data_IF_155272635680
#
_entry.id   IF_155272635680
#
_cell.length_a   1.000
_cell.length_b   1.000
_cell.length_c   1.000
_cell.angle_alpha   90.00
_cell.angle_beta   90.00
_cell.angle_gamma   90.00
#
_symmetry.space_group_name_H-M   'P 1'
#
loop_
_entity.id
_entity.type
_entity.pdbx_description
1 polymer ?
#
# COMPACT_ATOMS: atom_id res chain seq x y z
N UNK A 1 -40.16 -41.31 2.87
CA UNK A 1 -38.83 -41.76 3.31
C UNK A 1 -37.98 -41.65 2.05
N UNK A 2 -38.06 -42.35 1.12
CA UNK A 2 -37.01 -42.30 -0.12
C UNK A 2 -37.17 -41.04 -0.58
N UNK A 3 -38.26 -40.33 -0.73
CA UNK A 3 -38.46 -38.67 -1.40
C UNK A 3 -37.47 -37.65 -0.37
N UNK A 4 -37.97 -37.90 0.81
CA UNK A 4 -37.01 -37.08 1.69
C UNK A 4 -35.64 -37.28 1.72
N UNK A 5 -35.29 -38.17 1.78
CA UNK A 5 -33.93 -38.56 1.57
C UNK A 5 -33.06 -38.13 0.38
N UNK A 6 -33.99 -38.15 -0.52
CA UNK A 6 -33.57 -37.61 -2.34
C UNK A 6 -33.27 -35.81 -1.72
N UNK A 7 -34.33 -35.14 -1.49
CA UNK A 7 -34.49 -33.77 -1.05
C UNK A 7 -33.04 -33.44 -0.64
N UNK A 8 -32.92 -34.20 0.90
CA UNK A 8 -31.84 -33.47 1.92
C UNK A 8 -30.58 -33.36 0.68
N UNK A 9 -30.50 -34.72 0.17
CA UNK A 9 -29.06 -35.36 -0.61
C UNK A 9 -28.61 -33.88 -1.72
N UNK A 10 -29.70 -33.19 -2.53
CA UNK A 10 -29.85 -32.27 -3.19
C UNK A 10 -29.85 -31.24 -2.84
N UNK A 11 -30.19 -30.76 -1.17
CA UNK A 11 -29.67 -29.39 -0.18
C UNK A 11 -29.05 -29.57 -0.05
N UNK A 12 -28.03 -30.48 0.24
CA UNK A 12 -26.55 -30.60 0.69
C UNK A 12 -25.85 -30.54 -0.33
N UNK A 13 -25.92 -31.17 -1.45
CA UNK A 13 -25.11 -30.76 -3.01
C UNK A 13 -25.36 -29.30 -3.32
N UNK A 14 -26.58 -28.61 -3.00
CA UNK A 14 -26.45 -27.37 -3.53
C UNK A 14 -25.89 -26.00 -2.65
N UNK A 15 -26.11 -26.63 -1.18
CA UNK A 15 -25.27 -25.79 -0.25
C UNK A 15 -23.68 -25.87 -0.16
N UNK A 16 -23.01 -27.22 -0.81
CA UNK A 16 -21.44 -27.51 -0.73
C UNK A 16 -21.42 -26.45 -2.46
N UNK A 17 -21.94 -25.94 -3.75
CA UNK A 17 -21.91 -25.78 -4.61
C UNK A 17 -21.38 -24.18 -4.51
N UNK A 18 -22.16 -23.68 -3.66
CA UNK A 18 -22.51 -21.89 -3.09
C UNK A 18 -21.49 -22.02 -2.25
N UNK A 19 -21.32 -23.16 -1.23
CA UNK A 19 -19.91 -22.40 -0.59
C UNK A 19 -18.90 -22.92 -1.23
N UNK A 20 -18.47 -23.52 -2.44
CA UNK A 20 -16.96 -23.49 -2.97
C UNK A 20 -16.72 -22.33 -3.55
N UNK A 21 -17.98 -21.46 -4.23
CA UNK A 21 -18.39 -20.35 -5.38
C UNK A 21 -18.11 -19.43 -4.06
N UNK A 22 -18.12 -19.04 -3.02
CA UNK A 22 -18.54 -18.56 -2.14
C UNK A 22 -17.19 -17.99 -1.67
N UNK A 23 -16.18 -19.53 -1.26
CA UNK A 23 -14.73 -19.54 -1.23
C UNK A 23 -13.87 -18.98 -2.31
N UNK A 24 -13.93 -19.16 -3.45
CA UNK A 24 -13.46 -18.82 -4.64
C UNK A 24 -13.31 -17.21 -4.95
N UNK A 25 -14.72 -16.91 -4.34
CA UNK A 25 -15.20 -15.34 -4.97
C UNK A 25 -14.23 -14.24 -3.62
N UNK A 26 -14.38 -15.26 -2.44
CA UNK A 26 -13.25 -14.29 -1.07
C UNK A 26 -12.06 -13.96 -1.39
N UNK A 27 -11.37 -15.51 -1.61
CA UNK A 27 -10.12 -15.49 -2.40
C UNK A 27 -10.07 -14.73 -3.40
N UNK A 28 -10.37 -14.86 -4.69
CA UNK A 28 -9.95 -13.82 -5.63
C UNK A 28 -10.62 -12.29 -5.52
N UNK A 29 -11.35 -12.06 -4.59
CA UNK A 29 -11.23 -10.33 -3.89
C UNK A 29 -10.25 -10.06 -3.22
N UNK A 30 -9.57 -11.28 -2.40
CA UNK A 30 -8.08 -11.14 -1.19
C UNK A 30 -7.53 -10.94 -2.12
N UNK A 31 -7.15 -11.72 -3.09
CA UNK A 31 -6.00 -11.58 -4.29
C UNK A 31 -6.16 -10.03 -5.11
N UNK A 32 -6.65 -9.99 -5.42
CA UNK A 32 -7.09 -8.29 -6.14
C UNK A 32 -6.21 -7.48 -4.90
N UNK A 33 -7.19 -7.45 -3.58
CA UNK A 33 -6.60 -6.03 -3.04
C UNK A 33 -4.97 -6.55 -2.57
N UNK A 34 -4.90 -7.82 -2.68
CA UNK A 34 -2.97 -8.12 -2.34
C UNK A 34 -2.01 -7.53 -3.18
N UNK A 35 -2.81 -7.47 -4.35
CA UNK A 35 -1.99 -7.38 -5.53
C UNK A 35 -1.78 -5.73 -5.93
N UNK A 36 -2.81 -5.09 -5.77
CA UNK A 36 -2.55 -3.64 -5.17
C UNK A 36 -1.69 -2.72 -4.22
N UNK A 37 -2.32 -3.37 -3.23
CA UNK A 37 -1.12 -3.49 -1.60
C UNK A 37 0.05 -3.28 -2.30
N UNK A 38 0.88 -4.90 -2.82
CA UNK A 38 2.34 -4.87 -3.14
C UNK A 38 2.56 -3.99 -4.48
N UNK A 39 1.86 -3.18 -5.14
CA UNK A 39 2.30 -2.31 -6.08
C UNK A 39 2.59 -0.98 -5.01
N UNK A 40 1.75 -0.53 -4.10
CA UNK A 40 1.95 0.54 -3.19
C UNK A 40 3.39 -0.04 -2.64
N UNK A 41 3.71 -1.04 -1.82
CA UNK A 41 4.74 -1.53 -1.30
C UNK A 41 5.93 -1.18 -1.81
N UNK A 42 6.33 -1.75 -3.60
CA UNK A 42 7.10 -1.42 -4.40
C UNK A 42 7.37 0.02 -4.81
N UNK A 43 6.34 0.46 -4.53
CA UNK A 43 6.75 2.78 -4.77
C UNK A 43 7.08 3.08 -3.51
N UNK A 44 6.48 2.24 -2.66
CA UNK A 44 7.35 3.08 -1.09
C UNK A 44 8.75 2.67 -1.30
N UNK A 45 8.53 1.57 -1.36
CA UNK A 45 10.06 0.79 -1.55
C UNK A 45 11.30 1.37 -2.60
N UNK A 46 10.84 2.25 -3.35
CA UNK A 46 11.37 3.19 -4.59
C UNK A 46 11.85 4.30 -3.98
N UNK A 47 11.03 4.73 -3.22
CA UNK A 47 10.76 5.91 -2.33
C UNK A 47 12.02 5.82 -1.22
N UNK A 48 12.40 4.75 -0.68
CA UNK A 48 13.36 4.56 0.64
C UNK A 48 14.49 4.67 -0.24
N UNK A 49 14.64 3.81 -1.90
CA UNK A 49 16.33 3.93 -2.18
C UNK A 49 16.34 5.10 -2.93
N UNK A 50 15.32 6.06 -3.45
CA UNK A 50 16.13 7.18 -3.80
C UNK A 50 16.34 8.18 -2.88
N UNK A 51 15.38 8.20 -1.62
CA UNK A 51 15.83 8.82 -0.40
C UNK A 51 17.49 8.30 0.35
N UNK A 52 17.75 7.20 0.27
CA UNK A 52 18.72 6.92 0.50
C UNK A 52 19.75 7.67 -0.40
N UNK A 53 19.73 7.22 -1.78
CA UNK A 53 20.59 7.30 -2.67
C UNK A 53 21.28 9.41 -2.44
N UNK A 54 20.14 10.23 -1.84
CA UNK A 54 19.97 11.59 -2.16
C UNK A 54 20.67 11.74 -0.50
N UNK A 55 20.64 10.71 0.61
CA UNK A 55 21.19 10.84 1.30
C UNK A 55 22.76 10.80 1.52
N UNK A 56 23.28 9.92 0.32
CA UNK A 56 24.55 9.75 0.30
C UNK A 56 25.33 11.04 -0.44
N UNK A 57 25.06 11.45 -1.14
CA UNK A 57 24.96 12.62 -1.57
C UNK A 57 25.37 13.82 -0.32
N UNK A 58 24.53 13.59 0.29
CA UNK A 58 24.62 14.62 1.25
C UNK A 58 25.45 14.58 2.52
N UNK A 59 25.76 13.23 2.60
CA UNK A 59 27.03 12.85 3.47
C UNK A 59 28.36 13.15 2.96
N UNK A 60 28.46 13.49 1.26
CA UNK A 60 29.60 14.08 1.05
C UNK A 60 30.00 15.23 1.55
N UNK A 61 29.23 16.48 1.42
CA UNK A 61 28.93 17.79 2.39
C UNK A 61 28.79 17.40 3.92
N UNK A 62 29.44 16.74 4.65
CA UNK A 62 29.18 16.52 5.76
C UNK A 62 27.76 17.14 6.74
N UNK A 63 26.30 16.96 5.67
CA UNK A 63 25.13 17.17 6.40
C UNK A 63 25.13 15.80 7.00
N UNK A 64 24.29 15.80 7.61
CA UNK A 64 23.26 15.38 8.63
C UNK A 64 22.37 13.91 7.51
N UNK A 65 22.96 13.09 7.21
CA UNK A 65 21.64 12.38 6.51
C UNK A 65 20.74 11.57 7.42
N UNK A 66 20.71 11.48 8.30
CA UNK A 66 19.80 10.52 9.53
C UNK A 66 18.61 11.43 9.13
N UNK A 67 18.03 12.45 8.91
CA UNK A 67 16.91 13.42 8.97
C UNK A 67 15.89 12.71 7.35
N UNK A 68 16.82 12.17 6.36
CA UNK A 68 16.23 11.72 5.48
C UNK A 68 15.96 10.60 4.67
N UNK A 69 17.36 9.69 5.65
CA UNK A 69 17.40 8.09 5.30
C UNK A 69 16.11 7.73 5.89
N UNK A 70 15.63 6.09 6.01
CA UNK A 70 15.06 5.77 6.46
C UNK A 70 15.81 4.03 7.26
N UNK A 71 16.31 4.04 8.04
CA UNK A 71 16.90 2.93 8.78
C UNK A 71 16.07 1.56 8.20
N UNK A 72 14.73 1.53 8.23
CA UNK A 72 13.77 0.39 8.19
C UNK A 72 13.82 -0.20 7.00
N UNK A 73 13.88 -1.38 7.25
CA UNK A 73 13.74 -2.57 6.41
C UNK A 73 12.45 -2.76 5.45
N UNK A 74 11.68 -1.62 4.77
CA UNK A 74 10.36 -2.60 4.04
C UNK A 74 10.28 -3.36 3.88
N UNK A 75 8.86 -4.44 4.66
CA UNK A 75 8.68 -6.09 3.95
C UNK A 75 8.25 -5.76 2.71
N UNK A 76 7.80 -6.44 1.80
CA UNK A 76 6.92 -7.02 1.33
C UNK A 76 5.00 -7.70 2.21
N UNK A 77 4.24 -6.76 1.13
CA UNK A 77 2.66 -7.06 1.94
C UNK A 77 2.96 -6.33 3.78
N UNK A 78 3.06 -4.69 3.19
CA UNK A 78 2.61 -4.35 4.67
C UNK A 78 1.40 -4.39 4.73
N UNK A 79 0.65 -3.77 6.05
CA UNK A 79 -0.75 -3.42 6.70
C UNK A 79 -0.19 -1.92 6.09
N UNK A 80 -1.85 -2.21 5.33
CA UNK A 80 -2.41 -0.09 4.42
C UNK A 80 -2.32 0.67 5.58
N UNK A 81 -2.21 0.76 7.08
CA UNK A 81 -1.99 1.08 7.63
C UNK A 81 -0.19 2.07 8.07
N UNK A 82 0.44 1.02 8.07
CA UNK A 82 1.94 0.82 7.36
C UNK A 82 2.38 2.10 6.36
N UNK A 83 1.54 1.14 5.26
CA UNK A 83 2.01 1.60 4.29
C UNK A 83 1.51 3.01 4.37
N UNK A 84 0.56 3.54 4.84
CA UNK A 84 0.04 5.16 4.74
C UNK A 84 1.00 5.96 5.88
N UNK A 85 1.51 5.30 6.92
CA UNK A 85 2.63 6.08 7.64
C UNK A 85 3.54 6.09 7.22
N UNK A 86 4.58 4.93 6.21
CA UNK A 86 5.72 5.49 5.77
C UNK A 86 5.54 6.40 4.50
N UNK A 87 4.50 6.47 4.07
CA UNK A 87 4.25 6.89 3.11
C UNK A 87 4.50 8.69 3.48
N UNK A 88 3.39 9.16 4.68
CA UNK A 88 3.62 10.29 5.64
C UNK A 88 4.87 10.43 5.97
N UNK A 89 5.41 9.59 6.14
CA UNK A 89 7.36 9.98 6.54
C UNK A 89 8.10 10.34 5.77
N UNK A 90 8.16 9.33 4.70
CA UNK A 90 8.37 9.89 3.55
C UNK A 90 8.44 11.19 2.83
N UNK A 91 6.62 11.81 2.54
CA UNK A 91 6.71 13.14 2.12
C UNK A 91 6.94 14.30 3.19
N UNK A 92 7.33 13.62 4.81
CA UNK A 92 7.97 14.75 5.31
C UNK A 92 9.82 14.75 4.78
N UNK A 93 10.30 13.10 4.68
CA UNK A 93 11.55 13.43 4.25
C UNK A 93 11.97 14.32 3.07
N UNK A 94 10.90 13.93 1.82
CA UNK A 94 11.36 14.81 0.72
C UNK A 94 11.15 16.28 1.08
N UNK A 95 10.55 16.57 1.27
CA UNK A 95 10.22 18.22 1.69
C UNK A 95 11.43 18.77 2.86
N UNK A 96 12.08 17.80 3.36
CA UNK A 96 13.46 18.30 4.19
C UNK A 96 14.47 18.08 2.89
N UNK A 97 14.80 17.23 2.17
CA UNK A 97 15.67 17.25 1.15
C UNK A 97 15.68 18.56 0.44
N UNK A 98 14.38 18.75 0.25
CA UNK A 98 14.36 20.13 -0.91
C UNK A 98 14.66 21.50 0.05
N UNK A 99 14.06 21.38 1.20
CA UNK A 99 15.28 22.43 1.93
C UNK A 99 16.70 22.64 1.87
N UNK A 100 17.29 21.39 2.17
CA UNK A 100 18.74 20.98 2.67
C UNK A 100 19.39 21.28 1.11
N UNK A 101 18.90 21.07 -0.10
CA UNK A 101 19.62 20.86 -1.31
C UNK A 101 19.62 22.11 -1.77
N UNK A 102 18.65 23.47 -1.33
CA UNK A 102 19.12 24.59 -1.67
C UNK A 102 20.12 25.35 -1.06
N UNK A 103 20.09 25.11 0.34
CA UNK A 103 21.05 25.47 1.29
C UNK A 103 22.75 25.26 0.74
N UNK A 104 22.54 23.64 0.87
CA UNK A 104 24.41 23.50 1.45
C UNK A 104 25.26 22.60 0.58
N UNK A 105 24.48 22.50 -0.86
CA UNK A 105 24.61 22.30 -2.14
C UNK A 105 26.08 23.13 -2.79
N UNK A 106 27.44 22.72 -2.82
CA UNK A 106 28.19 24.15 -3.90
C UNK A 106 28.58 23.60 -5.45
N UNK A 107 28.38 22.17 -5.35
CA UNK A 107 28.66 21.48 -6.99
C UNK A 107 27.44 21.55 -7.20
N UNK A 108 27.67 21.84 -8.94
CA UNK A 108 26.73 21.59 -9.86
C UNK A 108 26.08 20.07 -10.05
N UNK A 109 27.14 19.32 -10.77
CA UNK A 109 26.83 18.12 -10.60
C UNK A 109 25.89 17.30 -9.66
N UNK A 110 26.37 17.35 -8.32
CA UNK A 110 25.31 16.72 -7.18
C UNK A 110 24.04 17.46 -7.46
N UNK A 111 24.41 18.50 -7.21
CA UNK A 111 22.64 19.71 -7.58
C UNK A 111 22.11 19.33 -8.33
N UNK A 112 22.42 18.50 -9.95
CA UNK A 112 21.68 18.06 -10.54
C UNK A 112 21.20 16.76 -10.39
N UNK A 113 22.20 15.96 -9.66
CA UNK A 113 21.87 14.54 -9.46
C UNK A 113 20.58 14.74 -8.22
N UNK A 114 20.85 15.88 -7.24
CA UNK A 114 19.34 15.39 -6.56
C UNK A 114 18.18 16.32 -6.41
N UNK A 115 18.40 17.32 -7.54
CA UNK A 115 17.22 17.77 -8.64
C UNK A 115 16.34 16.61 -9.53
N UNK A 116 17.26 15.69 -9.78
CA UNK A 116 16.84 14.56 -10.44
C UNK A 116 16.10 13.65 -9.44
N UNK A 117 16.81 13.21 -8.34
CA UNK A 117 16.10 12.70 -7.44
C UNK A 117 14.68 13.00 -7.00
N UNK A 118 14.94 14.37 -6.22
CA UNK A 118 13.52 14.94 -6.39
C UNK A 118 12.21 14.89 -7.55
N UNK A 119 12.33 15.21 -8.92
CA UNK A 119 11.90 14.52 -10.09
C UNK A 119 10.96 13.25 -9.73
N UNK A 120 11.93 12.44 -9.28
CA UNK A 120 11.71 11.11 -9.79
C UNK A 120 10.70 11.06 -7.97
N UNK A 121 11.64 11.26 -7.24
CA UNK A 121 10.67 11.20 -5.90
C UNK A 121 9.34 11.82 -5.44
N UNK A 122 8.56 13.07 -6.53
CA UNK A 122 7.42 13.36 -6.55
C UNK A 122 6.66 13.00 -7.72
N UNK A 123 7.02 12.56 -8.77
CA UNK A 123 6.71 11.33 -9.40
C UNK A 123 6.17 10.18 -8.83
N UNK A 124 6.85 9.52 -7.88
CA UNK A 124 6.42 8.45 -6.70
C UNK A 124 5.58 8.90 -6.24
N UNK A 125 5.24 10.17 -5.69
CA UNK A 125 4.36 10.56 -4.64
C UNK A 125 3.23 10.51 -5.45
N UNK A 126 3.19 10.95 -7.11
CA UNK A 126 1.65 10.78 -7.60
C UNK A 126 1.58 9.57 -7.68
N UNK A 127 2.38 8.80 -8.25
CA UNK A 127 2.24 7.88 -8.66
C UNK A 127 1.45 6.48 -7.61
N UNK A 128 1.64 6.79 -6.08
CA UNK A 128 1.61 6.06 -4.74
C UNK A 128 0.36 6.83 -4.72
N UNK A 129 -0.37 7.93 -5.23
CA UNK A 129 -1.70 8.71 -4.67
C UNK A 129 -2.85 8.28 -5.73
N UNK A 130 -2.16 8.02 -7.22
CA UNK A 130 -2.73 7.10 -8.36
C UNK A 130 -3.14 6.17 -8.03
N UNK A 131 -2.07 5.15 -7.24
CA UNK A 131 -2.41 3.71 -7.12
C UNK A 131 -3.38 3.41 -5.63
N UNK A 132 -3.44 4.72 -4.89
CA UNK A 132 -4.63 4.45 -3.21
C UNK A 132 -5.79 4.23 -3.89
N UNK A 133 -6.12 4.85 -5.47
CA UNK A 133 -7.51 5.01 -5.79
C UNK A 133 -7.93 3.54 -6.05
N UNK A 134 -6.93 2.89 -7.13
CA UNK A 134 -6.94 1.66 -7.23
C UNK A 134 -7.17 0.39 -6.01
N UNK A 135 -6.33 0.64 -5.33
CA UNK A 135 -6.17 0.00 -4.13
C UNK A 135 -7.59 0.38 -3.17
N UNK A 136 -7.93 1.19 -2.74
CA UNK A 136 -9.36 2.00 -2.42
C UNK A 136 -10.46 0.98 -2.89
N UNK A 137 -10.59 0.88 -4.09
CA UNK A 137 -11.63 0.61 -4.71
C UNK A 137 -11.60 -1.11 -4.85
N UNK A 138 -10.36 -1.83 -4.90
CA UNK A 138 -9.95 -3.30 -4.43
C UNK A 138 -10.35 -3.35 -3.07
N UNK A 139 -10.16 -2.29 -1.91
CA UNK A 139 -10.20 -3.05 -0.75
C UNK A 139 -12.21 -2.59 -0.35
N UNK A 140 -12.85 -2.04 -0.83
CA UNK A 140 -14.41 -1.74 -1.16
C UNK A 140 -14.84 -2.56 -1.63
N UNK A 141 -14.19 -3.38 -2.50
CA UNK A 141 -15.26 -4.19 -3.55
C UNK A 141 -14.57 -5.43 -2.21
N UNK A 142 -13.47 -5.83 -1.52
CA UNK A 142 -13.59 -6.92 -0.87
C UNK A 142 -14.20 -6.70 0.15
N UNK A 143 -14.16 -5.70 0.72
CA UNK A 143 -15.06 -5.45 2.60
C UNK A 143 -16.52 -5.63 2.01
N UNK A 144 -16.98 -5.14 0.78
CA UNK A 144 -18.10 -5.43 0.32
C UNK A 144 -18.92 -6.74 0.08
N UNK A 145 -17.80 -7.77 -0.51
CA UNK A 145 -18.15 -9.59 -0.78
C UNK A 145 -18.04 -10.26 0.60
N UNK A 146 -16.81 -9.71 1.50
CA UNK A 146 -16.79 -9.88 3.00
C UNK A 146 -17.90 -10.03 3.75
N UNK A 147 -18.75 -9.33 3.34
CA UNK A 147 -20.45 -8.80 4.12
C UNK A 147 -21.75 -9.22 4.29
N UNK A 148 -21.51 -9.73 2.95
CA UNK A 148 -22.97 -10.32 1.74
C UNK A 148 -22.88 -11.72 2.37
N UNK A 149 -23.77 -12.59 2.74
CA UNK A 149 -24.38 -13.69 2.87
C UNK A 149 -24.30 -14.36 1.21
N UNK A 150 -23.92 -15.60 1.49
CA UNK A 150 -23.31 -16.20 1.99
C UNK A 150 -21.88 -16.57 2.28
N UNK A 151 -20.68 -15.24 1.23
CA UNK A 151 -19.81 -15.07 1.89
C UNK A 151 -19.36 -14.15 3.15
N UNK A 152 -19.58 -13.76 4.23
CA UNK A 152 -19.96 -13.47 5.48
C UNK A 152 -19.95 -14.61 6.22
N UNK A 153 -20.52 -15.70 6.49
CA UNK A 153 -20.34 -17.15 7.19
C UNK A 153 -18.34 -17.83 6.81
N UNK A 154 -17.90 -17.84 5.20
CA UNK A 154 -16.92 -18.19 4.39
C UNK A 154 -15.81 -17.82 4.79
N UNK A 155 -16.16 -15.79 5.13
CA UNK A 155 -15.08 -14.93 6.02
C UNK A 155 -14.71 -14.95 6.97
N UNK A 156 -15.47 -15.23 7.82
CA UNK A 156 -15.88 -16.04 9.46
C UNK A 156 -15.05 -16.79 9.69
N UNK A 157 -15.00 -17.92 9.30
CA UNK A 157 -14.19 -19.90 8.88
C UNK A 157 -13.20 -19.28 9.03
N UNK A 158 -12.89 -18.78 7.44
CA UNK A 158 -11.45 -18.36 7.66
C UNK A 158 -10.53 -16.93 7.15
N UNK A 159 -11.00 -16.56 8.75
CA UNK A 159 -10.44 -15.68 9.89
C UNK A 159 -10.18 -14.07 8.66
N UNK A 160 -11.23 -13.78 7.76
CA UNK A 160 -11.30 -12.54 6.78
C UNK A 160 -11.52 -11.68 7.18
N UNK A 161 -10.86 -10.49 7.60
CA UNK A 161 -11.30 -8.86 8.86
C UNK A 161 -11.28 -8.35 7.31
N UNK A 162 -12.33 -7.14 7.44
CA UNK A 162 -12.35 -5.80 6.78
C UNK A 162 -10.71 -5.36 6.58
N UNK A 163 -10.62 -4.39 5.35
CA UNK A 163 -9.48 -4.00 5.27
C UNK A 163 -9.56 -2.33 4.99
N UNK A 164 -8.50 -1.78 6.00
CA UNK A 164 -8.72 -0.51 5.82
C UNK A 164 -8.05 0.24 4.69
N UNK A 165 -8.65 1.58 4.55
CA UNK A 165 -8.20 2.25 3.34
C UNK A 165 -7.16 2.95 3.55
N UNK A 166 -6.30 2.86 2.44
CA UNK A 166 -5.64 4.03 1.82
C UNK A 166 -6.08 5.39 1.83
N UNK A 167 -6.07 6.29 3.52
CA UNK A 167 -6.20 7.42 3.33
C UNK A 167 -5.15 8.70 3.88
N UNK A 168 -4.48 9.25 2.50
CA UNK A 168 -3.45 10.21 2.82
C UNK A 168 -3.83 11.97 2.58
N UNK A 169 -3.79 12.68 3.77
CA UNK A 169 -4.04 13.69 3.59
C UNK A 169 -2.76 14.84 3.94
N UNK A 170 -2.57 15.10 2.74
CA UNK A 170 -1.08 16.23 2.89
C UNK A 170 -1.21 16.94 3.92
N UNK A 171 -0.97 16.81 5.08
CA UNK A 171 -0.57 18.04 6.26
C UNK A 171 0.02 19.31 5.18
N UNK A 172 -1.07 20.44 4.91
CA UNK A 172 -0.81 21.49 4.58
C UNK A 172 -0.02 22.17 5.49
N UNK A 173 0.98 22.68 6.00
CA UNK A 173 1.15 23.45 6.95
C UNK A 173 0.17 24.59 6.59
N UNK A 174 -0.60 25.11 7.40
CA UNK A 174 -1.02 26.70 7.62
C UNK A 174 0.24 27.39 8.10
N UNK A 175 0.79 27.95 7.33
CA UNK A 175 1.53 29.59 7.91
C UNK A 175 2.74 29.05 8.91
#
# INVERSE_FOLDING_TARGET
MATIVLIVIVVMIVAMVVYIRAVSKVDRAENDFRKESSTIDTFLWDIQHRLKKSGDILEKYEIDASEIRDGDSLGLGMPTSFQVLKFSQYSEKIKKLEEISKRSITDEDDKASIAQYQKELDQLKIDVIAESVAHNKSVSFYNNTISKFPMTIVAHRRHKLPKNLFTYVERQNQE
#
